data_IF_526378033726
#
_entry.id   IF_526378033726
#
_cell.length_a   1.000
_cell.length_b   1.000
_cell.length_c   1.000
_cell.angle_alpha   90.00
_cell.angle_beta   90.00
_cell.angle_gamma   90.00
#
_symmetry.space_group_name_H-M   'P 1'
#
loop_
_entity.id
_entity.type
_entity.pdbx_description
1 polymer ?
#
# COMPACT_ATOMS: atom_id res chain seq x y z
N UNK A 1 -40.40 -44.45 -20.83
CA UNK A 1 -39.74 -44.72 -19.63
C UNK A 1 -38.07 -44.46 -19.70
N UNK A 2 -38.05 -42.91 -20.88
CA UNK A 2 -37.02 -42.11 -21.68
C UNK A 2 -36.99 -40.82 -21.31
N UNK A 3 -38.35 -39.98 -20.36
CA UNK A 3 -38.09 -38.38 -19.70
C UNK A 3 -38.25 -38.52 -18.29
N UNK A 4 -37.69 -39.40 -17.57
CA UNK A 4 -37.56 -40.27 -16.12
C UNK A 4 -35.42 -39.33 -16.41
N UNK A 5 -34.89 -40.18 -17.18
CA UNK A 5 -33.50 -40.31 -16.80
C UNK A 5 -33.30 -38.46 -17.13
N UNK A 6 -33.86 -37.54 -17.75
CA UNK A 6 -33.56 -36.20 -19.04
C UNK A 6 -33.87 -35.62 -17.37
N UNK A 7 -35.17 -35.85 -16.35
CA UNK A 7 -34.90 -34.62 -15.40
C UNK A 7 -34.37 -34.83 -14.08
N UNK A 8 -33.40 -36.03 -14.00
CA UNK A 8 -32.90 -36.15 -12.78
C UNK A 8 -31.34 -35.52 -13.77
N UNK A 9 -31.11 -35.32 -14.98
CA UNK A 9 -29.57 -34.21 -14.97
C UNK A 9 -29.97 -33.32 -14.68
N UNK A 10 -31.19 -32.79 -15.03
CA UNK A 10 -31.04 -30.66 -15.14
C UNK A 10 -31.07 -30.52 -13.85
N UNK A 11 -31.31 -31.61 -12.62
CA UNK A 11 -31.22 -31.13 -11.02
C UNK A 11 -29.86 -31.01 -10.94
N UNK A 12 -28.66 -31.45 -11.34
CA UNK A 12 -27.38 -31.73 -11.09
C UNK A 12 -27.32 -30.31 -11.26
N UNK A 13 -27.57 -29.48 -12.48
CA UNK A 13 -26.47 -28.49 -13.18
C UNK A 13 -27.35 -27.54 -12.46
N UNK A 14 -27.99 -27.49 -11.32
CA UNK A 14 -28.68 -26.36 -10.81
C UNK A 14 -28.13 -26.30 -9.30
N UNK A 15 -26.89 -27.48 -8.87
CA UNK A 15 -26.10 -27.06 -7.78
C UNK A 15 -24.68 -27.04 -8.10
N UNK A 16 -24.03 -26.64 -9.41
CA UNK A 16 -22.98 -25.70 -9.65
C UNK A 16 -23.39 -24.55 -9.84
N UNK A 17 -24.43 -23.91 -9.39
CA UNK A 17 -24.47 -22.55 -8.91
C UNK A 17 -24.53 -22.49 -7.46
N UNK A 18 -23.53 -23.09 -6.34
CA UNK A 18 -22.99 -22.83 -5.37
C UNK A 18 -22.78 -21.50 -5.23
N UNK A 19 -23.37 -20.24 -4.36
CA UNK A 19 -23.33 -19.06 -4.50
C UNK A 19 -22.10 -18.71 -4.23
N UNK A 20 -21.70 -17.77 -4.59
CA UNK A 20 -20.68 -17.06 -4.47
C UNK A 20 -20.24 -16.40 -3.17
N UNK A 21 -19.56 -17.37 -2.56
CA UNK A 21 -18.66 -16.60 -1.34
C UNK A 21 -18.42 -15.50 -1.93
N UNK A 22 -18.90 -14.46 -1.35
CA UNK A 22 -18.07 -12.93 -1.55
C UNK A 22 -16.90 -13.33 -0.91
N UNK A 23 -15.61 -13.89 -1.63
CA UNK A 23 -14.45 -13.50 -1.07
C UNK A 23 -14.09 -12.14 -0.41
N UNK A 24 -14.13 -12.36 0.93
CA UNK A 24 -13.86 -11.16 1.49
C UNK A 24 -12.55 -10.59 0.69
N UNK A 25 -12.13 -10.19 0.08
CA UNK A 25 -11.24 -9.49 -0.76
C UNK A 25 -10.05 -8.85 0.42
N UNK A 26 -9.30 -9.87 1.31
CA UNK A 26 -8.43 -9.51 2.04
C UNK A 26 -7.45 -7.80 1.78
N UNK A 27 -8.02 -7.13 2.37
CA UNK A 27 -7.41 -5.42 2.29
C UNK A 27 -6.08 -5.80 1.83
N UNK A 28 -5.31 -5.46 1.20
CA UNK A 28 -4.27 -5.83 0.66
C UNK A 28 -3.20 -4.98 1.04
N UNK A 29 -3.49 -3.82 1.61
CA UNK A 29 -2.74 -2.45 2.44
C UNK A 29 -2.44 -3.08 3.84
N UNK A 30 -3.53 -4.50 4.66
CA UNK A 30 -2.89 -4.60 5.37
C UNK A 30 -1.37 -5.81 5.20
N UNK A 31 -1.15 -5.78 4.22
CA UNK A 31 0.19 -6.68 4.00
C UNK A 31 1.25 -5.17 4.48
N UNK A 32 1.36 -4.15 4.81
CA UNK A 32 2.23 -2.60 5.17
C UNK A 32 1.77 -2.09 6.11
N UNK A 33 0.77 -2.22 6.78
CA UNK A 33 0.85 -1.97 8.41
C UNK A 33 1.73 -2.50 9.01
N UNK A 34 2.52 -1.42 10.57
CA UNK A 34 3.61 -1.65 10.78
C UNK A 34 4.15 -0.79 11.55
N UNK A 35 5.20 -0.80 12.36
CA UNK A 35 6.39 0.53 12.61
C UNK A 35 7.34 -0.38 12.04
N UNK A 36 8.39 0.70 11.76
CA UNK A 36 9.60 0.42 10.90
C UNK A 36 10.47 1.62 11.86
N UNK A 37 11.86 1.27 11.85
CA UNK A 37 13.24 1.85 11.84
C UNK A 37 13.53 2.35 10.72
N UNK A 38 13.71 3.35 10.88
CA UNK A 38 14.37 4.53 9.39
C UNK A 38 15.15 5.02 9.99
N UNK A 39 16.25 4.87 8.92
CA UNK A 39 17.41 5.87 8.86
C UNK A 39 17.23 6.78 7.74
N UNK A 40 17.74 8.14 8.21
CA UNK A 40 17.84 9.29 7.40
C UNK A 40 19.54 9.00 6.56
N UNK A 41 19.06 8.78 5.48
CA UNK A 41 19.85 9.01 4.29
C UNK A 41 20.58 10.23 3.38
N UNK A 42 20.74 10.80 3.86
CA UNK A 42 20.96 12.63 3.64
C UNK A 42 22.09 12.84 2.24
N UNK A 43 22.85 11.53 1.97
CA UNK A 43 23.75 11.19 1.25
C UNK A 43 25.19 11.98 1.86
N UNK A 44 24.42 11.77 3.76
CA UNK A 44 25.95 12.47 3.99
C UNK A 44 26.28 11.39 5.16
N UNK A 45 28.14 11.52 5.10
CA UNK A 45 28.66 10.34 5.85
C UNK A 45 28.51 9.98 7.50
N UNK A 46 27.36 10.83 8.07
CA UNK A 46 27.16 10.94 8.96
C UNK A 46 25.77 10.49 9.48
N UNK A 47 25.38 9.13 10.04
CA UNK A 47 23.82 8.51 9.86
C UNK A 47 22.88 9.87 10.54
N UNK A 48 21.77 9.84 10.30
CA UNK A 48 20.82 10.72 10.66
C UNK A 48 20.34 10.01 11.74
N UNK A 49 19.61 10.75 12.96
CA UNK A 49 18.91 10.30 13.45
C UNK A 49 17.62 8.96 13.84
N UNK A 50 17.96 8.13 14.46
CA UNK A 50 16.86 7.02 14.01
C UNK A 50 15.48 7.63 14.42
N UNK A 51 14.39 6.97 13.18
CA UNK A 51 13.26 7.29 13.17
C UNK A 51 12.21 6.66 12.63
N UNK A 52 11.42 6.31 13.52
CA UNK A 52 10.10 5.61 13.80
C UNK A 52 9.37 6.15 12.77
N UNK A 53 8.63 5.22 11.84
CA UNK A 53 7.75 5.38 11.16
C UNK A 53 6.32 4.18 10.78
N UNK A 54 5.41 4.80 11.27
CA UNK A 54 4.06 4.09 11.66
C UNK A 54 3.42 4.05 9.94
N UNK A 55 3.19 2.97 9.68
CA UNK A 55 2.15 2.72 8.85
C UNK A 55 0.78 2.26 9.18
N UNK A 56 -0.45 2.67 8.72
CA UNK A 56 -1.52 2.92 9.32
C UNK A 56 -2.75 2.48 8.00
N UNK A 57 -3.48 1.66 8.41
CA UNK A 57 -4.78 1.83 7.17
C UNK A 57 -5.41 3.26 7.38
N UNK A 58 -5.96 3.98 6.22
CA UNK A 58 -6.95 5.53 5.24
C UNK A 58 -8.52 4.63 5.70
N UNK A 59 -9.22 4.23 6.88
CA UNK A 59 -10.38 3.93 7.02
C UNK A 59 -11.34 4.65 5.85
N UNK A 60 -11.22 5.59 5.58
CA UNK A 60 -12.46 7.02 4.98
C UNK A 60 -11.82 6.34 3.64
N UNK A 61 -10.97 5.54 2.63
CA UNK A 61 -10.64 5.17 1.26
C UNK A 61 -10.24 3.72 1.30
N UNK A 62 -10.62 2.80 -0.08
CA UNK A 62 -9.72 1.53 -0.30
C UNK A 62 -8.43 1.68 -1.07
N UNK A 63 -7.83 2.94 -1.19
CA UNK A 63 -6.69 2.59 -1.70
C UNK A 63 -5.50 3.62 -0.84
N UNK A 64 -5.78 4.20 -0.21
CA UNK A 64 -5.04 4.76 0.89
C UNK A 64 -4.02 4.28 1.99
N UNK A 65 -3.08 4.67 2.67
CA UNK A 65 -2.34 4.11 4.34
C UNK A 65 -2.22 5.38 4.38
N UNK A 66 -2.12 5.76 5.91
CA UNK A 66 -1.57 6.93 6.46
C UNK A 66 0.16 6.58 6.72
N UNK A 67 0.83 6.86 6.41
CA UNK A 67 2.72 7.29 6.39
C UNK A 67 2.55 8.55 7.35
N UNK A 68 3.08 8.33 8.74
CA UNK A 68 3.39 8.41 9.65
C UNK A 68 2.06 9.76 9.92
N UNK A 69 2.41 11.46 8.94
CA UNK A 69 0.75 12.38 9.23
C UNK A 69 0.07 12.25 7.70
N UNK A 70 0.54 11.70 6.74
CA UNK A 70 0.60 11.96 5.54
C UNK A 70 -0.40 11.33 4.71
N UNK A 71 -1.56 11.11 4.58
CA UNK A 71 -2.51 10.32 3.72
C UNK A 71 -1.81 9.93 2.37
N UNK A 72 -1.21 8.69 1.87
CA UNK A 72 -0.53 8.48 0.39
C UNK A 72 -1.45 7.27 0.03
N UNK A 73 -1.88 7.32 -1.70
CA UNK A 73 -2.34 6.12 -2.14
C UNK A 73 -1.27 5.36 -2.33
N UNK A 74 -1.53 4.12 -2.47
CA UNK A 74 -0.77 3.07 -2.57
C UNK A 74 -1.49 2.26 -3.67
N UNK A 75 -0.85 1.61 -4.39
CA UNK A 75 -1.18 0.31 -5.12
C UNK A 75 -0.83 -0.95 -4.67
N UNK A 76 -1.66 -1.83 -5.00
CA UNK A 76 -1.35 -3.62 -4.39
C UNK A 76 -0.13 -4.30 -4.62
N UNK A 77 0.62 -3.80 -5.17
CA UNK A 77 2.12 -3.51 -5.15
C UNK A 77 3.19 -2.73 -3.93
N UNK A 78 1.93 -1.99 -3.02
CA UNK A 78 2.72 -1.32 -2.31
C UNK A 78 4.31 -0.03 -2.75
N UNK A 79 3.61 0.35 -3.74
CA UNK A 79 4.07 1.44 -4.25
C UNK A 79 3.48 2.65 -4.44
N UNK A 80 3.93 3.91 -4.47
CA UNK A 80 3.34 5.24 -4.95
C UNK A 80 4.71 6.16 -5.40
N UNK A 81 4.17 6.87 -6.60
CA UNK A 81 4.93 8.04 -7.40
C UNK A 81 6.36 7.31 -8.18
N UNK A 82 7.10 7.57 -8.09
CA UNK A 82 7.38 9.13 -7.86
C UNK A 82 6.30 10.47 -8.24
N UNK A 83 5.90 11.14 -7.88
CA UNK A 83 4.48 11.80 -8.01
C UNK A 83 4.58 13.10 -6.91
N UNK A 84 3.61 13.97 -6.75
CA UNK A 84 2.94 15.30 -6.66
C UNK A 84 1.92 14.52 -5.37
N UNK A 85 2.00 14.23 -4.05
CA UNK A 85 1.31 13.94 -3.16
C UNK A 85 0.26 15.24 -3.10
N UNK A 86 0.53 16.43 -2.61
CA UNK A 86 0.23 17.54 -3.02
C UNK A 86 0.93 18.71 -3.09
N UNK A 87 0.35 20.14 -3.71
CA UNK A 87 1.45 21.32 -4.62
C UNK A 87 2.38 21.44 -3.58
N UNK A 88 3.10 21.16 -4.57
CA UNK A 88 4.54 21.40 -4.14
C UNK A 88 5.21 20.17 -3.10
N UNK A 89 4.75 19.20 -3.09
CA UNK A 89 5.03 18.25 -2.32
C UNK A 89 5.01 17.05 -3.29
N UNK A 90 6.37 16.37 -3.58
CA UNK A 90 6.57 15.99 -4.33
C UNK A 90 7.39 14.00 -3.26
N UNK A 91 6.44 13.30 -3.78
CA UNK A 91 6.63 12.04 -2.82
C UNK A 91 7.01 10.71 -3.96
N UNK A 92 7.66 9.63 -3.31
CA UNK A 92 7.68 8.55 -3.75
C UNK A 92 8.44 7.42 -2.42
N UNK A 93 7.12 6.23 -2.72
CA UNK A 93 7.11 5.42 -1.47
C UNK A 93 6.94 4.29 -2.02
N UNK A 94 7.92 3.20 -1.61
CA UNK A 94 7.95 1.37 -1.96
C UNK A 94 7.93 1.13 -0.67
N UNK A 95 7.33 -0.24 -0.32
CA UNK A 95 7.09 -1.09 0.34
C UNK A 95 6.97 -2.66 -0.44
N UNK A 96 8.30 -3.26 0.74
CA UNK A 96 8.44 -4.45 -0.03
C UNK A 96 9.48 -5.04 1.19
N UNK A 97 8.35 -6.35 1.45
CA UNK A 97 7.93 -6.66 2.50
C UNK A 97 7.87 -6.32 4.06
N UNK A 98 9.56 -6.47 4.69
CA UNK A 98 9.79 -5.50 5.50
C UNK A 98 10.39 -4.49 5.50
N UNK A 99 10.66 -3.77 4.22
CA UNK A 99 11.67 -2.70 4.06
C UNK A 99 10.63 -1.59 3.18
N UNK A 100 11.37 -0.53 3.91
CA UNK A 100 10.54 0.33 2.97
C UNK A 100 11.66 1.42 2.54
N UNK A 101 11.26 2.12 1.01
CA UNK A 101 12.41 3.16 0.76
C UNK A 101 10.82 4.43 0.36
N UNK A 102 11.52 5.67 1.14
CA UNK A 102 10.97 6.81 1.32
C UNK A 102 11.85 7.85 1.01
N UNK A 103 10.94 8.54 -0.52
CA UNK A 103 11.73 9.80 -0.52
C UNK A 103 11.11 10.92 -1.00
N UNK A 104 10.98 11.98 -0.31
CA UNK A 104 10.46 13.11 -0.74
C UNK A 104 11.05 14.66 -0.82
N UNK A 105 10.37 15.40 -1.70
CA UNK A 105 10.67 16.63 -1.12
C UNK A 105 9.91 17.79 -1.62
N UNK A 106 10.36 19.05 -0.79
CA UNK A 106 9.01 20.11 -1.08
C UNK A 106 9.81 21.15 -2.23
N UNK A 107 8.90 21.94 -2.90
CA UNK A 107 9.77 22.82 -3.61
C UNK A 107 9.76 24.34 -2.77
N UNK A 108 11.09 24.64 -2.72
CA UNK A 108 10.50 26.42 -2.09
C UNK A 108 10.95 27.30 -3.14
N UNK A 109 10.14 28.12 -2.64
CA UNK A 109 10.15 29.37 -3.64
C UNK A 109 11.61 29.58 -4.15
N UNK A 110 11.94 29.76 -5.37
CA UNK A 110 13.39 29.43 -5.97
C UNK A 110 13.83 28.66 -6.39
N UNK A 111 12.85 27.49 -7.16
CA UNK A 111 13.17 26.03 -7.52
C UNK A 111 14.55 25.38 -6.57
N UNK A 112 14.50 25.94 -5.62
CA UNK A 112 15.52 24.60 -4.60
C UNK A 112 14.55 23.70 -3.78
N UNK A 113 15.12 22.91 -3.87
CA UNK A 113 14.53 21.33 -3.54
C UNK A 113 15.54 20.79 -2.21
N UNK A 114 14.81 20.37 -1.13
CA UNK A 114 15.15 19.96 -0.20
C UNK A 114 14.90 17.96 0.01
N UNK A 115 15.44 17.37 -0.17
CA UNK A 115 15.23 15.98 -0.37
C UNK A 115 15.51 15.02 0.99
N UNK A 116 14.50 14.35 1.51
CA UNK A 116 14.53 13.51 2.26
C UNK A 116 13.98 12.34 2.09
N UNK A 117 15.71 11.25 2.06
CA UNK A 117 15.52 9.96 2.03
C UNK A 117 15.53 8.83 3.26
N UNK A 118 14.36 7.88 3.54
CA UNK A 118 14.57 7.25 4.63
C UNK A 118 14.74 6.48 3.82
N UNK A 119 15.63 5.13 4.47
CA UNK A 119 15.24 3.65 4.60
C UNK A 119 15.15 2.92 5.63
N UNK A 120 13.96 1.92 5.74
CA UNK A 120 13.66 1.10 6.95
C UNK A 120 13.61 0.08 6.81
N UNK A 121 13.42 -0.32 8.17
CA UNK A 121 12.83 -2.26 8.23
C UNK A 121 12.22 -2.27 9.62
N UNK A 122 11.18 -3.05 9.46
CA UNK A 122 10.09 -3.64 10.15
C UNK A 122 10.87 -4.06 11.02
N UNK A 123 10.23 -3.43 12.73
CA UNK A 123 10.44 -3.79 13.82
C UNK A 123 10.02 -5.37 13.96
#
# INVERSE_FOLDING_TARGET
MKYTLLTFLALVLLWACSEDDPLVEDDYRLAFVGKYDCELNKGNPIPGPDVELVIRIDSTTDNRIIVANDTVPISTDGTFGPGELRPGFYYELRINGDSIYLNHHILIPNGIALPCKFECIRQ
#
